data_IF_358620614977
#
_entry.id   IF_358620614977
#
_cell.length_a   1.000
_cell.length_b   1.000
_cell.length_c   1.000
_cell.angle_alpha   90.00
_cell.angle_beta   90.00
_cell.angle_gamma   90.00
#
_symmetry.space_group_name_H-M   'P 1'
#
loop_
_entity.id
_entity.type
_entity.pdbx_description
1 polymer ?
#
# COMPACT_ATOMS: atom_id res chain seq x y z
N UNK A 1 -16.06 23.25 -10.10
CA UNK A 1 -15.06 22.73 -8.67
C UNK A 1 -15.38 21.34 -7.98
N UNK A 2 -14.94 20.37 -9.13
CA UNK A 2 -15.34 18.78 -8.00
C UNK A 2 -14.65 18.58 -7.01
N UNK A 3 -14.26 18.62 -6.12
CA UNK A 3 -13.59 18.26 -4.43
C UNK A 3 -13.53 16.84 -5.59
N UNK A 4 -11.69 15.91 -5.55
CA UNK A 4 -11.03 15.01 -5.65
C UNK A 4 -12.19 13.98 -4.95
N UNK A 5 -13.09 13.45 -5.11
CA UNK A 5 -14.10 12.46 -4.37
C UNK A 5 -12.65 11.14 -4.29
N UNK A 6 -12.20 11.30 -3.15
CA UNK A 6 -11.13 10.07 -2.80
C UNK A 6 -11.43 8.55 -2.52
N UNK A 7 -11.00 7.69 -3.18
CA UNK A 7 -11.16 6.93 -2.16
C UNK A 7 -10.57 6.67 -0.91
N UNK A 8 -11.13 5.88 0.26
CA UNK A 8 -9.91 5.62 1.29
C UNK A 8 -9.29 5.04 1.40
N UNK A 9 -8.14 5.62 1.72
CA UNK A 9 -7.00 5.06 1.68
C UNK A 9 -6.75 4.97 3.33
N UNK A 10 -5.59 3.98 3.30
CA UNK A 10 -4.44 3.48 4.76
C UNK A 10 -3.60 3.39 4.60
N UNK A 11 -2.21 4.04 5.02
CA UNK A 11 -1.02 3.85 5.17
C UNK A 11 -0.59 3.25 6.30
N UNK A 12 0.23 2.02 5.55
CA UNK A 12 0.70 0.99 6.76
C UNK A 12 2.10 0.70 6.48
N UNK A 13 2.44 0.50 7.72
CA UNK A 13 4.09 0.22 8.11
C UNK A 13 4.30 -0.80 9.55
N UNK A 14 4.80 -2.05 9.31
CA UNK A 14 5.18 -3.03 10.21
C UNK A 14 6.24 -3.04 10.85
N UNK A 15 6.56 -3.17 12.24
CA UNK A 15 7.83 -3.66 12.80
C UNK A 15 7.62 -4.91 12.77
N UNK A 16 8.83 -6.04 12.44
CA UNK A 16 8.46 -7.43 12.27
C UNK A 16 9.95 -8.39 12.88
N UNK A 17 9.66 -9.68 13.29
CA UNK A 17 10.45 -10.55 13.41
C UNK A 17 11.86 -10.95 13.00
N UNK A 18 12.03 -10.37 11.66
CA UNK A 18 12.76 -11.16 11.07
C UNK A 18 12.23 -10.74 9.11
N UNK A 19 12.41 -10.82 8.25
CA UNK A 19 11.85 -10.53 6.82
C UNK A 19 11.18 -11.77 5.97
N UNK A 20 11.01 -12.59 6.18
CA UNK A 20 10.14 -13.49 5.70
C UNK A 20 8.93 -13.86 6.60
N UNK A 21 7.89 -13.14 5.46
CA UNK A 21 6.44 -13.11 6.25
C UNK A 21 5.78 -14.49 6.81
N UNK A 22 6.67 -15.70 6.32
CA UNK A 22 5.92 -16.67 5.92
C UNK A 22 6.11 -17.57 7.77
N UNK A 23 7.29 -17.30 7.70
CA UNK A 23 8.25 -17.82 8.76
C UNK A 23 8.01 -16.72 10.48
N UNK A 24 8.11 -15.47 9.83
CA UNK A 24 8.37 -14.34 11.11
C UNK A 24 7.38 -14.01 11.48
N UNK A 25 6.89 -13.24 12.32
CA UNK A 25 6.04 -12.45 12.88
C UNK A 25 5.70 -10.97 12.54
N UNK A 26 4.87 -10.41 13.09
CA UNK A 26 4.81 -8.87 13.41
C UNK A 26 4.66 -8.73 14.47
N UNK A 27 5.55 -7.55 14.90
CA UNK A 27 6.15 -6.46 16.60
C UNK A 27 5.29 -5.58 16.81
N UNK A 28 5.34 -4.48 15.72
CA UNK A 28 4.33 -3.55 15.69
C UNK A 28 3.60 -3.30 14.50
N UNK A 29 2.14 -2.80 14.59
CA UNK A 29 1.51 -2.16 13.25
C UNK A 29 1.33 -0.60 13.83
N UNK A 30 1.53 0.19 12.31
CA UNK A 30 0.87 1.61 12.31
C UNK A 30 -0.03 1.71 11.49
N UNK A 31 -0.92 2.13 11.75
CA UNK A 31 -2.23 2.38 10.34
C UNK A 31 -2.46 4.03 10.51
N UNK A 32 -2.36 4.58 9.31
CA UNK A 32 -2.80 6.46 9.41
C UNK A 32 -4.07 5.48 8.27
N UNK A 33 -5.05 6.19 8.79
CA UNK A 33 -6.43 6.04 7.67
C UNK A 33 -6.60 7.44 7.25
N UNK A 34 -6.85 8.18 5.83
CA UNK A 34 -7.16 9.25 5.51
C UNK A 34 -8.61 8.70 4.89
N UNK A 35 -10.11 9.24 5.03
CA UNK A 35 -11.47 9.00 4.63
C UNK A 35 -11.43 10.05 3.36
N UNK A 36 -12.68 9.91 2.88
CA UNK A 36 -13.31 10.38 1.46
C UNK A 36 -12.90 12.26 1.88
N UNK A 37 -13.40 12.27 3.12
CA UNK A 37 -13.77 14.23 3.54
C UNK A 37 -11.96 14.28 3.79
N UNK A 38 -11.27 13.39 3.90
CA UNK A 38 -9.82 14.37 3.89
C UNK A 38 -9.23 14.02 5.92
N UNK A 39 -10.52 13.53 6.60
CA UNK A 39 -10.31 13.13 8.05
C UNK A 39 -8.89 12.17 8.18
N UNK A 40 -8.22 12.36 9.23
CA UNK A 40 -7.11 11.99 9.45
C UNK A 40 -7.26 10.80 10.59
N UNK A 41 -7.55 9.70 10.86
CA UNK A 41 -7.34 8.74 12.17
C UNK A 41 -6.15 8.05 11.66
N UNK A 42 -5.35 7.60 13.73
CA UNK A 42 -4.51 6.93 13.80
C UNK A 42 -4.31 5.88 14.73
N UNK A 43 -3.87 4.78 14.37
CA UNK A 43 -3.78 3.97 15.34
C UNK A 43 -2.55 3.29 14.80
N UNK A 44 -1.98 2.93 16.38
CA UNK A 44 -0.94 1.96 16.29
C UNK A 44 -0.87 0.90 17.53
N UNK A 45 -0.49 -0.42 17.15
CA UNK A 45 -0.33 -1.59 18.41
C UNK A 45 0.89 -1.99 18.05
N UNK A 46 1.58 -2.24 19.74
CA UNK A 46 2.49 -3.42 19.81
C UNK A 46 1.99 -4.69 19.57
N UNK A 47 2.45 -5.77 18.70
CA UNK A 47 1.68 -6.76 19.30
C UNK A 47 3.01 -7.79 19.54
N UNK A 48 2.76 -8.97 20.05
CA UNK A 48 2.93 -10.38 21.43
C UNK A 48 3.50 -11.07 19.76
N UNK A 49 4.29 -10.70 19.09
CA UNK A 49 4.68 -12.30 18.19
C UNK A 49 4.50 -13.77 18.55
N UNK A 50 4.30 -14.10 19.40
CA UNK A 50 4.51 -15.20 20.41
C UNK A 50 5.61 -16.38 19.91
N UNK A 51 6.92 -15.36 19.27
CA UNK A 51 8.10 -16.22 19.05
C UNK A 51 9.59 -15.05 19.36
N UNK A 52 10.47 -15.62 19.46
CA UNK A 52 11.10 -14.88 19.41
C UNK A 52 11.59 -13.66 18.70
N UNK A 53 12.02 -12.61 19.36
CA UNK A 53 13.01 -11.31 18.25
C UNK A 53 14.30 -11.72 18.22
N UNK A 54 15.14 -11.86 17.79
CA UNK A 54 16.43 -11.83 17.15
C UNK A 54 17.42 -10.89 17.87
N UNK A 55 18.29 -10.78 18.48
CA UNK A 55 18.81 -9.63 19.12
C UNK A 55 19.01 -8.21 17.67
N UNK A 56 19.26 -8.10 16.77
CA UNK A 56 20.00 -7.65 15.68
C UNK A 56 18.32 -6.96 15.11
N UNK A 57 17.33 -7.60 15.57
CA UNK A 57 16.04 -6.98 15.20
C UNK A 57 15.30 -6.16 16.17
N UNK A 58 15.77 -6.28 17.18
CA UNK A 58 15.71 -5.49 18.55
C UNK A 58 16.31 -4.07 18.62
N UNK A 59 18.19 -4.13 18.30
CA UNK A 59 18.34 -3.20 18.04
C UNK A 59 18.12 -2.07 16.84
N UNK A 60 17.68 -2.97 15.88
CA UNK A 60 17.76 -2.09 14.44
C UNK A 60 16.09 -1.07 14.77
N UNK A 61 14.63 -1.72 15.66
CA UNK A 61 13.87 -1.73 15.76
C UNK A 61 13.42 -0.87 16.96
N UNK A 62 14.44 -1.19 18.33
CA UNK A 62 14.22 -0.63 19.48
C UNK A 62 12.97 -1.51 19.88
N UNK A 63 12.37 -2.45 19.39
CA UNK A 63 11.51 -3.11 20.07
C UNK A 63 11.66 -4.27 20.63
N UNK A 64 11.57 -4.49 22.40
CA UNK A 64 12.21 -5.65 22.90
C UNK A 64 10.96 -6.87 23.27
N UNK A 65 11.34 -7.69 24.20
CA UNK A 65 10.76 -9.03 24.25
C UNK A 65 10.03 -8.29 25.50
N UNK A 66 10.31 -8.11 26.10
CA UNK A 66 9.73 -6.83 27.43
C UNK A 66 8.57 -6.27 26.87
N UNK A 67 8.71 -5.27 26.09
CA UNK A 67 7.57 -4.32 25.78
C UNK A 67 6.38 -5.08 24.84
N UNK A 68 6.89 -6.46 24.14
CA UNK A 68 5.85 -6.93 23.35
C UNK A 68 4.91 -8.38 24.58
N UNK A 69 5.81 -8.64 25.54
CA UNK A 69 5.12 -9.99 26.56
C UNK A 69 3.80 -9.72 26.65
N UNK A 70 3.32 -8.45 26.67
CA UNK A 70 2.25 -7.99 27.76
C UNK A 70 1.18 -7.57 26.37
N UNK A 71 1.92 -7.29 24.71
CA UNK A 71 0.95 -6.97 24.18
C UNK A 71 0.00 -7.26 23.51
N UNK A 72 -1.22 -7.20 22.78
CA UNK A 72 -2.32 -7.80 22.23
C UNK A 72 -1.37 -8.92 20.94
N UNK A 73 -2.08 -10.01 20.83
CA UNK A 73 -1.40 -10.77 19.86
C UNK A 73 -2.18 -10.37 18.55
N UNK A 74 -1.80 -10.92 17.39
CA UNK A 74 -2.29 -10.45 16.12
C UNK A 74 -3.94 -11.26 16.30
N UNK A 75 -3.72 -12.14 16.61
CA UNK A 75 -5.65 -12.97 16.64
C UNK A 75 -6.47 -11.88 17.21
N UNK A 76 -5.88 -11.44 18.55
CA UNK A 76 -6.71 -10.71 19.35
C UNK A 76 -6.81 -9.00 18.41
N UNK A 77 -6.06 -8.63 17.82
CA UNK A 77 -5.64 -7.58 17.17
C UNK A 77 -6.76 -7.61 15.45
N UNK A 78 -7.16 -8.70 15.04
CA UNK A 78 -7.08 -8.88 13.47
C UNK A 78 -8.81 -8.55 12.79
N UNK A 79 -9.72 -8.83 14.06
CA UNK A 79 -10.89 -7.99 13.94
C UNK A 79 -11.09 -6.37 13.79
N UNK A 80 -10.20 -5.74 14.53
CA UNK A 80 -9.94 -4.10 14.93
C UNK A 80 -8.92 -3.96 13.24
N UNK A 81 -7.83 -4.74 12.41
CA UNK A 81 -6.79 -3.88 11.86
C UNK A 81 -7.73 -4.58 10.29
N UNK A 82 -8.85 -5.73 10.46
CA UNK A 82 -9.26 -5.90 9.24
C UNK A 82 -10.21 -4.70 8.80
N UNK A 83 -10.68 -4.32 10.34
CA UNK A 83 -12.43 -3.23 9.90
C UNK A 83 -11.47 -2.05 8.94
N UNK A 84 -10.01 -1.33 9.67
CA UNK A 84 -9.40 -0.72 9.41
C UNK A 84 -8.92 -0.64 8.20
N UNK A 85 -8.11 -1.76 7.37
CA UNK A 85 -7.77 -2.21 6.30
C UNK A 85 -9.17 -2.34 5.21
N UNK A 86 -10.05 -2.56 5.37
CA UNK A 86 -11.19 -3.12 4.43
C UNK A 86 -12.02 -2.03 3.69
N UNK A 87 -12.11 -2.52 2.54
CA UNK A 87 -12.30 -1.41 1.50
C UNK A 87 -11.34 -0.22 0.94
N UNK A 88 -10.55 -0.12 1.65
CA UNK A 88 -9.55 0.99 1.29
C UNK A 88 -8.57 0.68 0.37
N UNK A 89 -7.56 1.57 0.14
CA UNK A 89 -6.82 1.55 -0.70
C UNK A 89 -5.11 0.88 0.18
N UNK A 90 -4.34 0.05 0.33
CA UNK A 90 -3.25 -0.31 1.34
C UNK A 90 -2.12 0.57 0.74
N UNK A 91 -1.74 1.48 1.09
CA UNK A 91 -0.29 2.44 0.69
C UNK A 91 0.62 2.26 1.77
N UNK A 92 1.52 1.62 0.91
CA UNK A 92 2.95 0.81 1.47
C UNK A 92 4.24 1.65 1.15
N UNK A 93 5.36 1.39 1.95
CA UNK A 93 6.73 1.68 1.31
C UNK A 93 7.07 0.43 1.52
N UNK A 94 7.37 -0.17 0.01
CA UNK A 94 7.66 -1.10 -0.25
C UNK A 94 6.50 -2.26 0.20
N UNK A 95 5.41 -1.80 -0.15
CA UNK A 95 4.38 -2.57 0.09
C UNK A 95 3.87 -4.44 -0.27
N UNK A 96 5.13 -5.11 -0.76
CA UNK A 96 5.28 -6.42 -1.03
C UNK A 96 5.55 -7.07 0.37
N UNK A 97 6.56 -6.43 1.56
CA UNK A 97 6.66 -6.85 2.04
C UNK A 97 5.46 -6.45 3.37
N UNK A 98 4.96 -5.23 3.74
CA UNK A 98 3.78 -5.04 4.35
C UNK A 98 3.25 -5.99 4.42
N UNK A 99 2.03 -5.64 3.14
CA UNK A 99 0.93 -6.35 2.25
C UNK A 99 1.38 -8.07 3.04
N UNK A 100 2.44 -8.34 2.60
CA UNK A 100 2.92 -9.82 2.59
C UNK A 100 2.44 -10.85 4.40
N UNK A 101 3.12 -9.67 5.24
CA UNK A 101 3.01 -9.98 6.88
C UNK A 101 1.95 -10.16 6.98
N UNK A 102 1.07 -8.59 6.68
CA UNK A 102 -0.70 -8.87 7.26
C UNK A 102 -1.18 -10.24 6.58
N UNK A 103 -1.16 -10.02 5.63
CA UNK A 103 -1.82 -10.98 4.90
C UNK A 103 -1.47 -12.72 5.04
N UNK A 104 -0.44 -13.21 5.16
CA UNK A 104 -0.02 -14.32 6.48
C UNK A 104 -0.47 -14.41 7.97
N UNK A 105 -0.51 -13.10 8.55
CA UNK A 105 -1.20 -13.81 9.65
C UNK A 105 -2.83 -13.69 9.85
N UNK A 106 -2.89 -13.20 8.61
CA UNK A 106 -4.94 -13.23 8.36
C UNK A 106 -4.72 -14.80 8.29
N UNK A 107 -4.04 -15.28 7.49
CA UNK A 107 -4.08 -16.43 6.66
C UNK A 107 -4.15 -17.66 7.83
N UNK A 108 -2.79 -17.60 9.18
CA UNK A 108 -2.73 -18.01 9.99
C UNK A 108 -4.17 -18.65 10.92
N UNK A 109 -4.90 -17.27 10.61
CA UNK A 109 -6.57 -17.67 11.35
C UNK A 109 -7.67 -17.56 10.02
N UNK A 110 -6.58 -18.06 9.51
CA UNK A 110 -7.80 -18.73 8.14
C UNK A 110 -8.81 -17.38 7.33
N UNK A 111 -8.26 -16.37 7.92
CA UNK A 111 -9.35 -14.97 7.05
C UNK A 111 -8.31 -14.83 5.66
N UNK A 112 -8.89 -14.35 4.51
CA UNK A 112 -8.32 -14.14 3.35
C UNK A 112 -8.04 -12.57 3.28
N UNK A 113 -7.14 -12.09 3.52
CA UNK A 113 -7.05 -10.88 3.50
C UNK A 113 -6.71 -10.64 1.95
N UNK A 114 -7.63 -9.59 1.44
CA UNK A 114 -7.19 -8.59 0.33
C UNK A 114 -7.69 -7.25 0.06
N UNK A 115 -6.55 -6.39 -0.49
CA UNK A 115 -6.58 -5.14 -0.84
C UNK A 115 -6.27 -4.93 -1.98
N UNK A 116 -6.81 -3.35 -2.36
CA UNK A 116 -5.89 -3.12 -4.07
C UNK A 116 -4.67 -2.11 -2.87
N UNK A 117 -3.58 -2.46 -3.83
CA UNK A 117 -1.88 -2.13 -2.97
C UNK A 117 -1.34 -0.99 -3.92
N UNK A 118 -1.41 -0.42 -3.04
CA UNK A 118 0.10 1.52 -4.07
C UNK A 118 1.27 0.64 -3.25
N UNK A 119 2.03 0.58 -4.23
CA UNK A 119 3.76 0.96 -3.47
C UNK A 119 4.20 2.40 -3.38
N UNK A 120 4.68 3.06 -2.72
CA UNK A 120 5.21 4.33 -2.51
C UNK A 120 6.42 4.42 -3.12
N UNK A 121 7.03 3.08 -3.44
CA UNK A 121 8.96 3.08 -4.08
C UNK A 121 8.37 2.96 -5.55
N UNK A 122 7.31 2.08 -6.19
CA UNK A 122 7.19 2.22 -7.53
C UNK A 122 6.47 3.88 -7.98
N UNK A 123 5.59 4.36 -6.59
CA UNK A 123 4.85 5.60 -7.60
C UNK A 123 5.81 6.82 -7.23
N UNK A 124 7.11 6.58 -6.57
CA UNK A 124 8.20 7.70 -6.62
C UNK A 124 9.24 7.24 -7.47
N UNK A 125 9.22 6.52 -8.04
CA UNK A 125 9.80 6.50 -9.04
C UNK A 125 9.47 6.26 -10.62
N UNK A 126 8.16 6.34 -10.81
CA UNK A 126 7.03 6.62 -11.59
C UNK A 126 7.28 7.96 -11.79
N UNK A 127 6.72 8.58 -10.99
CA UNK A 127 6.68 10.26 -10.27
C UNK A 127 7.75 10.98 -10.85
N UNK A 128 9.22 10.53 -10.25
CA UNK A 128 10.28 11.16 -10.34
C UNK A 128 11.69 10.60 -10.51
N UNK A 129 11.60 10.00 -12.18
CA UNK A 129 12.56 8.90 -12.51
C UNK A 129 13.78 9.66 -12.65
N UNK A 130 14.11 11.02 -12.48
CA UNK A 130 15.20 11.59 -12.50
C UNK A 130 15.83 11.19 -11.30
N UNK A 131 15.42 10.79 -10.18
CA UNK A 131 16.32 9.92 -8.87
C UNK A 131 16.50 9.32 -8.74
N UNK A 132 17.50 8.52 -8.27
CA UNK A 132 18.20 7.05 -8.25
C UNK A 132 17.60 6.57 -6.93
N UNK A 133 17.68 7.56 -5.88
CA UNK A 133 17.06 6.51 -4.43
C UNK A 133 15.47 6.72 -3.96
N UNK A 134 14.93 5.73 -4.03
CA UNK A 134 13.32 5.95 -3.48
C UNK A 134 13.12 5.40 -2.10
N UNK A 135 14.17 5.15 -1.25
CA UNK A 135 13.81 4.87 0.14
C UNK A 135 13.20 5.72 1.00
N UNK A 136 12.44 5.20 2.15
CA UNK A 136 12.11 6.22 3.09
C UNK A 136 12.67 7.55 3.48
N UNK A 137 13.98 7.25 3.71
CA UNK A 137 14.84 8.73 3.75
C UNK A 137 15.51 9.87 2.81
N UNK A 138 15.20 8.95 1.34
CA UNK A 138 15.22 10.12 0.33
C UNK A 138 14.11 10.60 -0.16
N UNK A 139 12.79 9.67 0.82
CA UNK A 139 11.75 10.39 0.60
C UNK A 139 11.71 11.86 1.63
N UNK A 140 12.12 11.71 2.48
CA UNK A 140 12.01 12.40 3.43
C UNK A 140 12.47 13.57 3.18
N UNK A 141 13.74 13.62 3.15
CA UNK A 141 14.74 14.10 3.03
C UNK A 141 14.44 15.43 1.70
N UNK A 142 14.30 14.86 0.56
CA UNK A 142 13.75 15.64 -0.82
C UNK A 142 12.28 15.89 -0.61
N UNK A 143 11.39 15.82 -0.11
CA UNK A 143 10.46 16.56 0.35
C UNK A 143 9.84 16.97 1.37
N UNK A 144 11.02 17.21 2.18
CA UNK A 144 11.13 17.85 3.57
C UNK A 144 9.73 17.52 4.38
N UNK A 145 9.81 16.25 4.60
CA UNK A 145 8.49 15.85 5.53
C UNK A 145 9.35 15.50 6.54
N UNK A 146 8.48 15.37 8.08
CA UNK A 146 8.37 15.66 9.68
C UNK A 146 8.40 14.54 9.51
N UNK A 147 9.91 13.99 10.06
CA UNK A 147 9.96 12.82 10.89
C UNK A 147 10.36 12.65 12.52
N UNK A 148 9.64 12.44 13.43
CA UNK A 148 10.12 12.80 14.65
C UNK A 148 10.80 11.53 15.54
N UNK A 149 10.23 10.07 14.83
CA UNK A 149 11.28 9.19 15.15
C UNK A 149 11.00 8.10 13.97
N UNK A 150 12.16 7.85 13.59
CA UNK A 150 12.44 6.89 12.71
C UNK A 150 12.24 5.53 13.19
N UNK A 151 11.88 4.44 12.48
CA UNK A 151 11.77 2.95 13.12
C UNK A 151 10.64 2.61 14.38
N UNK A 152 9.49 3.79 13.92
CA UNK A 152 8.39 3.63 14.70
C UNK A 152 7.26 3.54 13.93
N UNK A 153 5.93 1.97 13.89
CA UNK A 153 5.80 2.10 12.82
C UNK A 153 4.58 2.87 12.12
N UNK A 154 4.25 3.73 13.44
CA UNK A 154 3.04 4.71 13.12
C UNK A 154 3.70 6.04 12.06
N UNK A 155 4.66 6.10 12.71
CA UNK A 155 5.63 7.37 12.08
C UNK A 155 5.86 7.19 10.91
N UNK A 156 6.86 6.21 10.62
CA UNK A 156 6.62 5.94 9.21
C UNK A 156 5.81 5.81 8.43
N UNK A 157 4.33 5.28 9.01
CA UNK A 157 2.95 5.13 8.27
C UNK A 157 2.82 6.33 7.74
N UNK A 158 2.62 7.25 8.60
CA UNK A 158 2.21 8.93 8.47
C UNK A 158 3.16 9.78 7.64
N UNK A 159 4.69 9.14 7.52
CA UNK A 159 5.30 10.22 6.43
C UNK A 159 5.02 9.47 4.62
N UNK A 160 4.27 8.88 4.76
CA UNK A 160 3.57 7.86 3.72
C UNK A 160 2.32 8.72 3.54
N UNK A 161 1.52 9.06 4.09
CA UNK A 161 0.35 10.16 4.43
C UNK A 161 0.81 11.55 3.82
N UNK A 162 2.00 12.25 4.38
CA UNK A 162 2.77 13.34 4.26
C UNK A 162 3.32 13.44 3.09
N UNK A 163 4.39 12.49 2.51
CA UNK A 163 4.31 12.53 1.16
C UNK A 163 2.83 12.36 0.07
N UNK A 164 1.89 11.29 0.45
CA UNK A 164 0.76 11.51 -0.57
C UNK A 164 0.70 13.26 -0.37
N UNK A 165 -0.05 14.00 0.87
CA UNK A 165 -0.52 15.16 0.68
C UNK A 165 0.74 16.21 -0.42
N UNK A 166 1.46 15.90 -0.66
CA UNK A 166 3.08 16.71 -1.07
C UNK A 166 2.55 16.01 -2.38
N UNK A 167 2.11 14.57 -2.72
CA UNK A 167 1.85 14.78 -4.64
C UNK A 167 0.53 15.40 -5.06
N UNK A 168 -0.52 15.60 -3.92
CA UNK A 168 -1.08 15.74 -4.33
C UNK A 168 -1.50 17.72 -4.53
N UNK A 169 -0.59 18.43 -3.55
CA UNK A 169 -0.25 19.94 -3.81
C UNK A 169 0.97 20.31 -5.31
N UNK A 170 1.50 18.93 -5.48
CA UNK A 170 2.47 19.49 -6.33
C UNK A 170 2.20 18.78 -7.98
N UNK A 171 1.33 18.00 -7.69
CA UNK A 171 0.74 17.98 -9.47
C UNK A 171 -0.67 17.94 -9.55
N UNK A 172 -0.81 17.76 -10.80
CA UNK A 172 -2.24 17.65 -11.45
C UNK A 172 -2.96 16.67 -11.09
N UNK A 173 -3.97 16.53 -10.82
CA UNK A 173 -5.01 14.95 -10.49
C UNK A 173 -5.31 14.46 -10.85
N UNK A 174 -5.25 14.59 -12.55
CA UNK A 174 -5.33 13.46 -13.76
C UNK A 174 -3.64 12.36 -13.69
N UNK A 175 -2.93 13.04 -13.71
CA UNK A 175 -1.91 12.85 -13.26
C UNK A 175 -1.38 11.64 -12.27
N UNK A 176 -1.53 12.35 -11.03
CA UNK A 176 -1.61 11.08 -9.98
C UNK A 176 -2.40 9.78 -10.30
N UNK A 177 -3.90 10.37 -10.42
CA UNK A 177 -5.17 9.16 -10.49
C UNK A 177 -4.32 8.18 -11.82
N UNK A 178 -3.76 8.79 -12.69
CA UNK A 178 -3.42 7.88 -13.92
C UNK A 178 -2.14 6.95 -13.20
N UNK A 179 -0.83 7.34 -12.99
CA UNK A 179 0.11 7.26 -11.68
C UNK A 179 -0.89 5.95 -10.85
N UNK A 180 -1.56 6.49 -9.99
CA UNK A 180 -2.10 4.89 -9.42
C UNK A 180 -2.47 4.01 -9.74
N UNK A 181 -3.94 4.46 -10.65
CA UNK A 181 -4.06 3.36 -11.61
C UNK A 181 -3.18 2.33 -11.90
N UNK A 182 -2.34 2.70 -13.06
CA UNK A 182 -1.33 1.96 -13.54
C UNK A 182 -0.44 0.86 -12.70
N UNK A 183 -0.12 1.60 -11.27
CA UNK A 183 0.63 0.56 -10.45
C UNK A 183 -0.54 0.02 -9.55
N UNK A 184 -1.79 0.28 -9.06
CA UNK A 184 -2.56 -0.62 -8.40
C UNK A 184 -3.16 -1.84 -9.27
N UNK A 185 -2.93 -1.90 -10.58
CA UNK A 185 -3.88 -3.31 -11.46
C UNK A 185 -5.43 -2.55 -11.78
N UNK A 186 -5.65 -1.67 -11.59
CA UNK A 186 -6.62 -0.93 -12.06
C UNK A 186 -6.11 -0.60 -13.38
N UNK A 187 -6.69 -2.12 -14.52
CA UNK A 187 -6.69 -1.61 -15.69
C UNK A 187 -7.05 -0.38 -16.03
N UNK A 188 -6.24 0.60 -16.85
CA UNK A 188 -5.87 1.38 -17.22
C UNK A 188 -7.30 1.48 -18.78
N UNK A 189 -8.56 1.46 -17.62
CA UNK A 189 -9.95 1.60 -19.13
C UNK A 189 -9.72 2.74 -19.00
N UNK A 190 -9.08 3.40 -20.39
CA UNK A 190 -8.94 4.50 -20.89
C UNK A 190 -10.25 5.24 -20.92
N UNK A 191 -10.02 6.06 -20.13
CA UNK A 191 -11.60 6.96 -20.33
C UNK A 191 -12.73 7.42 -20.88
N UNK A 192 -12.28 7.20 -22.33
CA UNK A 192 -12.72 7.34 -23.22
C UNK A 192 -13.16 5.76 -23.94
N UNK A 193 -13.43 5.04 -23.41
CA UNK A 193 -13.59 3.93 -23.48
C UNK A 193 -15.17 3.31 -23.09
N UNK A 194 -16.10 2.81 -23.36
CA UNK A 194 -17.78 2.83 -23.53
C UNK A 194 -17.00 1.67 -22.29
N UNK A 195 -16.99 1.32 -20.68
CA UNK A 195 -17.38 0.43 -19.83
C UNK A 195 -18.26 -1.04 -20.36
N UNK A 196 -19.30 -0.30 -21.16
CA UNK A 196 -20.04 -2.20 -21.58
C UNK A 196 -19.63 -2.53 -22.75
N UNK A 197 -18.02 -1.93 -23.24
CA UNK A 197 -17.54 -3.00 -23.99
C UNK A 197 -16.79 -4.62 -23.01
N UNK A 198 -16.69 -4.03 -21.92
CA UNK A 198 -16.01 -4.91 -21.17
C UNK A 198 -17.38 -6.38 -20.79
N UNK A 199 -18.07 -6.19 -21.32
CA UNK A 199 -18.97 -6.92 -21.32
C UNK A 199 -19.06 -7.97 -22.41
N UNK A 200 -18.86 -7.13 -23.75
CA UNK A 200 -18.81 -7.98 -24.79
C UNK A 200 -17.44 -8.60 -24.99
N UNK A 201 -16.15 -8.40 -24.24
CA UNK A 201 -14.77 -9.54 -24.29
C UNK A 201 -15.09 -10.54 -23.54
N UNK A 202 -14.22 -11.92 -24.08
CA UNK A 202 -14.33 -13.38 -23.90
C UNK A 202 -13.62 -13.68 -22.68
N UNK A 203 -14.52 -14.83 -21.73
CA UNK A 203 -13.92 -14.86 -20.12
C UNK A 203 -13.09 -15.95 -20.85
N UNK A 204 -11.59 -15.25 -21.00
CA UNK A 204 -10.60 -16.70 -21.69
C UNK A 204 -9.49 -15.64 -21.43
N UNK A 205 -8.51 -16.54 -21.16
CA UNK A 205 -7.02 -15.81 -21.26
C UNK A 205 -6.85 -15.41 -23.11
N UNK A 206 -5.98 -13.99 -23.00
CA UNK A 206 -5.61 -13.99 -23.71
C UNK A 206 -5.07 -12.52 -24.06
N UNK A 207 -4.78 -11.79 -25.08
CA UNK A 207 -4.11 -10.60 -25.50
C UNK A 207 -5.09 -9.67 -26.08
N UNK A 208 -4.98 -8.61 -25.59
CA UNK A 208 -5.67 -7.06 -25.89
C UNK A 208 -4.58 -6.19 -26.11
N UNK A 209 -5.11 -5.25 -27.15
CA UNK A 209 -4.85 -4.32 -27.87
C UNK A 209 -5.28 -2.98 -27.57
N UNK A 210 -5.06 -1.94 -27.63
CA UNK A 210 -5.43 -0.51 -27.75
C UNK A 210 -5.11 -0.06 -28.66
N UNK A 211 -5.94 0.48 -29.45
CA UNK A 211 -5.07 1.47 -30.44
C UNK A 211 -5.72 2.89 -30.68
N UNK A 212 -5.22 4.17 -30.93
CA UNK A 212 -5.30 5.01 -31.11
C UNK A 212 -6.24 5.48 -32.65
N UNK A 213 -6.04 6.80 -33.18
CA UNK A 213 -6.43 6.85 -34.15
C UNK A 213 -6.12 6.44 -35.61
N UNK A 214 -5.39 5.65 -35.14
CA UNK A 214 -4.05 5.07 -36.39
C UNK A 214 -3.73 3.55 -35.84
N UNK A 215 -3.07 2.85 -36.96
CA UNK A 215 -3.14 1.33 -36.60
C UNK A 215 -2.09 0.64 -36.03
N UNK A 216 -1.13 1.71 -35.21
CA UNK A 216 -0.58 1.60 -34.35
C UNK A 216 -0.95 1.14 -32.94
N UNK A 217 -0.61 0.34 -32.22
CA UNK A 217 -1.31 -0.09 -30.72
C UNK A 217 -0.60 0.95 -29.94
N UNK A 218 -1.38 1.44 -29.40
CA UNK A 218 -1.04 2.55 -27.96
C UNK A 218 -0.48 1.70 -26.67
N UNK A 219 -1.09 0.53 -26.94
CA UNK A 219 -1.02 -0.81 -25.77
C UNK A 219 -1.35 -1.73 -25.80
N UNK A 220 -0.41 -2.48 -25.52
CA UNK A 220 -0.70 -4.25 -25.75
C UNK A 220 -0.53 -4.52 -23.72
N UNK A 221 -1.58 -5.46 -23.98
CA UNK A 221 -1.80 -6.17 -22.87
C UNK A 221 -2.19 -7.77 -22.52
N UNK A 222 -1.77 -8.39 -21.56
CA UNK A 222 -2.23 -9.95 -21.68
C UNK A 222 -3.51 -10.41 -20.15
N UNK A 223 -4.23 -10.99 -20.12
CA UNK A 223 -5.12 -11.02 -19.11
C UNK A 223 -5.18 -12.87 -18.86
N UNK A 224 -5.17 -13.52 -18.12
CA UNK A 224 -5.64 -14.70 -17.63
C UNK A 224 -7.39 -14.75 -17.81
N UNK A 225 -8.26 -13.61 -17.58
CA UNK A 225 -9.73 -13.45 -18.06
C UNK A 225 -9.91 -12.34 -18.52
N UNK A 226 -9.44 -12.16 -20.42
CA UNK A 226 -9.97 -10.59 -20.88
C UNK A 226 -11.45 -9.82 -20.26
N UNK A 227 -11.90 -10.31 -20.04
CA UNK A 227 -13.40 -9.93 -19.23
C UNK A 227 -13.24 -9.06 -18.07
N UNK A 228 -12.31 -9.30 -17.44
CA UNK A 228 -12.10 -9.03 -16.03
C UNK A 228 -10.74 -8.09 -15.62
N UNK A 229 -10.54 -7.67 -16.63
CA UNK A 229 -9.05 -6.31 -16.61
C UNK A 229 -9.65 -5.39 -16.73
#
# INVERSE_FOLDING_TARGET
>A
MSAAQFQPMVFVDLETTGSTGTVDRITEIGIVELNEEGEVREWSSLVNPQTSIPSFIQSLTGITHDMVADAPTFAELADEVLSRLHGRLFVAHNARFDYGFLKNEFKRLDLDFKAPVLCTVKLSRKLFPQYSKHNLDALVERHQLHMPARHRALADADVLRQFWQVLQSQMPADQLDAAVGELTGRSSWPVQLDPAVLAELPERHGVYLFFGDNELPLYIGKANNIRQR
#
